data_IF_110470926999
#
_entry.id   IF_110470926999
#
_cell.length_a   1.000
_cell.length_b   1.000
_cell.length_c   1.000
_cell.angle_alpha   90.00
_cell.angle_beta   90.00
_cell.angle_gamma   90.00
#
_symmetry.space_group_name_H-M   'P 1'
#
loop_
_entity.id
_entity.type
_entity.pdbx_description
1 polymer ?
#
# COMPACT_ATOMS: atom_id res chain seq x y z
N UNK A 1 -0.59 10.48 -21.32
CA UNK A 1 -0.75 9.38 -20.70
C UNK A 1 0.08 9.81 -18.96
N UNK A 2 -0.67 9.51 -18.15
CA UNK A 2 -0.40 10.17 -16.82
C UNK A 2 0.50 8.98 -16.25
N UNK A 3 1.96 8.47 -16.11
CA UNK A 3 2.87 7.57 -16.05
C UNK A 3 2.92 7.65 -13.77
N UNK A 4 2.94 6.39 -13.83
CA UNK A 4 3.05 6.33 -12.22
C UNK A 4 4.31 6.37 -12.21
N UNK A 5 4.91 7.24 -11.30
CA UNK A 5 6.21 7.50 -10.53
C UNK A 5 7.08 5.82 -10.19
N UNK A 6 8.32 5.97 -10.30
CA UNK A 6 8.91 4.86 -9.65
C UNK A 6 8.70 4.85 -7.86
N UNK A 7 7.85 3.90 -7.74
CA UNK A 7 7.80 3.52 -6.45
C UNK A 7 8.91 2.85 -5.42
N UNK A 8 9.09 3.38 -3.62
CA UNK A 8 10.05 2.18 -3.18
C UNK A 8 9.15 1.72 -2.20
N UNK A 9 9.77 0.86 -1.35
CA UNK A 9 9.08 0.19 -0.08
C UNK A 9 8.53 1.69 0.87
N UNK A 10 7.81 1.64 1.65
CA UNK A 10 7.23 2.59 3.06
C UNK A 10 6.67 3.37 1.72
N UNK A 11 6.68 3.73 0.09
CA UNK A 11 5.68 4.62 -0.07
C UNK A 11 4.13 4.35 0.49
N UNK A 12 3.52 5.49 0.32
CA UNK A 12 1.83 5.16 0.54
C UNK A 12 1.39 6.00 -0.73
N UNK A 13 0.39 5.89 -0.84
CA UNK A 13 -0.47 6.15 -1.98
C UNK A 13 -2.18 5.61 -1.71
N UNK A 14 -2.56 6.37 -2.79
CA UNK A 14 -4.26 5.65 -3.18
C UNK A 14 -4.29 4.66 -4.39
N UNK A 15 -4.82 3.58 -4.05
CA UNK A 15 -5.82 3.13 -5.25
C UNK A 15 -6.59 2.65 -5.38
N UNK A 16 -7.42 2.16 -6.63
CA UNK A 16 -8.49 1.78 -6.84
C UNK A 16 -8.75 0.23 -6.21
N UNK A 17 -8.59 0.42 -5.04
CA UNK A 17 -9.06 -1.29 -4.64
C UNK A 17 -9.58 -1.96 -5.03
N UNK A 18 -9.21 -3.48 -5.67
CA UNK A 18 -9.98 -4.37 -6.29
C UNK A 18 -11.27 -4.59 -5.55
N UNK A 19 -12.39 -4.96 -6.48
CA UNK A 19 -13.67 -5.90 -5.46
C UNK A 19 -13.63 -7.27 -5.17
N UNK A 20 -12.44 -7.58 -6.25
CA UNK A 20 -12.59 -9.55 -5.85
C UNK A 20 -11.35 -9.78 -7.12
N UNK A 21 -11.61 -10.82 -6.87
CA UNK A 21 -10.28 -11.27 -7.58
C UNK A 21 -10.09 -11.44 -8.76
N UNK A 22 -10.47 -10.90 -9.77
CA UNK A 22 -10.64 -10.67 -11.56
C UNK A 22 -10.01 -9.45 -11.91
N UNK A 23 -9.93 -8.71 -10.31
CA UNK A 23 -8.52 -7.34 -10.47
C UNK A 23 -9.43 -6.47 -11.21
N UNK A 24 -10.50 -6.11 -10.71
CA UNK A 24 -11.45 -5.20 -11.36
C UNK A 24 -11.06 -3.65 -10.56
N UNK A 25 -11.10 -2.82 -10.89
CA UNK A 25 -10.73 -1.46 -10.39
C UNK A 25 -12.03 -1.50 -9.21
N UNK A 26 -11.45 -1.10 -8.03
CA UNK A 26 -13.13 -1.18 -6.80
C UNK A 26 -13.38 0.44 -7.06
N UNK A 27 -14.80 0.78 -6.74
CA UNK A 27 -15.80 1.60 -6.50
C UNK A 27 -15.25 3.32 -5.77
N UNK A 28 -13.82 2.63 -4.66
CA UNK A 28 -13.32 3.57 -3.88
C UNK A 28 -11.47 3.49 -3.95
N UNK A 29 -11.47 4.79 -4.15
CA UNK A 29 -9.98 5.12 -3.42
C UNK A 29 -9.43 4.31 -2.08
N UNK A 30 -8.51 3.76 -2.31
CA UNK A 30 -7.96 3.08 -0.82
C UNK A 30 -6.64 3.57 -0.54
N UNK A 31 -5.94 4.17 0.71
CA UNK A 31 -4.62 4.43 0.79
C UNK A 31 -3.99 2.57 1.03
N UNK A 32 -2.44 2.82 0.53
CA UNK A 32 -2.51 1.72 0.52
C UNK A 32 -0.33 1.76 0.64
N UNK A 33 0.00 0.89 1.25
CA UNK A 33 1.66 0.52 1.52
C UNK A 33 2.45 0.18 0.43
N UNK A 34 3.03 0.49 -0.02
CA UNK A 34 4.05 -0.15 -1.24
C UNK A 34 5.02 -0.80 -0.30
N UNK A 35 5.03 -2.15 -0.91
CA UNK A 35 6.34 -3.20 -0.53
C UNK A 35 7.20 -3.83 -1.47
N UNK A 36 6.96 -2.84 -2.88
CA UNK A 36 7.97 -2.50 -3.93
C UNK A 36 6.98 -3.06 -5.86
N UNK A 37 8.01 -2.97 -6.18
CA UNK A 37 7.67 -3.37 -7.71
C UNK A 37 7.70 -4.56 -8.36
N UNK A 38 7.34 -5.33 -9.32
CA UNK A 38 7.62 -6.33 -10.23
C UNK A 38 7.55 -6.31 -11.61
N UNK A 39 7.65 -7.19 -12.42
CA UNK A 39 7.35 -7.21 -13.94
C UNK A 39 6.46 -8.73 -13.64
N UNK A 40 5.05 -8.57 -14.65
CA UNK A 40 4.20 -9.55 -15.14
C UNK A 40 3.81 -9.51 -16.54
N UNK A 41 4.12 -10.64 -17.09
CA UNK A 41 4.00 -10.57 -18.58
C UNK A 41 4.06 -9.15 -19.12
N UNK A 42 5.35 -8.40 -18.86
CA UNK A 42 6.03 -7.34 -19.36
C UNK A 42 5.30 -6.07 -19.22
N UNK A 43 4.63 -5.78 -17.87
CA UNK A 43 3.99 -4.93 -17.53
C UNK A 43 4.15 -4.96 -16.16
N UNK A 44 4.22 -3.85 -15.65
CA UNK A 44 4.82 -3.19 -14.33
C UNK A 44 3.53 -3.64 -13.36
N UNK A 45 4.20 -3.68 -12.29
CA UNK A 45 2.95 -4.20 -11.02
C UNK A 45 3.82 -3.34 -10.03
N UNK A 46 2.99 -3.18 -9.00
CA UNK A 46 3.08 -2.84 -7.63
C UNK A 46 2.19 -3.38 -6.85
N UNK A 47 3.27 -4.40 -5.70
CA UNK A 47 2.70 -4.87 -4.85
C UNK A 47 2.44 -4.73 -3.87
N UNK A 48 1.27 -4.22 -2.60
CA UNK A 48 0.81 -3.24 -2.05
C UNK A 48 0.13 -4.04 -0.88
N UNK A 49 0.35 -3.28 0.45
CA UNK A 49 -0.99 -3.91 1.44
C UNK A 49 -2.02 -2.84 1.86
N UNK A 50 -3.14 -3.37 1.88
CA UNK A 50 -4.36 -2.75 2.20
C UNK A 50 -4.15 -1.47 3.31
N UNK A 51 -4.66 -0.29 2.74
CA UNK A 51 -5.22 0.41 4.36
C UNK A 51 -6.34 0.79 4.29
N UNK A 52 -6.74 0.83 5.60
CA UNK A 52 -8.63 1.23 5.96
C UNK A 52 -8.26 2.20 6.97
N UNK A 53 -9.16 3.47 7.27
CA UNK A 53 -9.75 4.26 8.29
C UNK A 53 -10.59 3.34 9.09
N UNK A 54 -11.28 2.88 8.89
CA UNK A 54 -11.94 2.07 10.00
C UNK A 54 -11.36 0.85 10.91
N UNK A 55 -11.01 1.84 11.61
CA UNK A 55 -9.97 1.15 12.94
C UNK A 55 -10.59 0.90 14.15
N UNK A 56 -11.49 -0.44 14.53
CA UNK A 56 -12.36 -0.71 15.63
C UNK A 56 -11.34 -0.71 16.71
N UNK A 57 -11.83 0.18 17.55
CA UNK A 57 -11.06 0.66 18.41
C UNK A 57 -9.41 1.34 18.48
N UNK A 58 -9.03 1.83 18.02
CA UNK A 58 -7.71 2.37 17.45
C UNK A 58 -6.72 1.57 17.73
N UNK A 59 -7.05 -0.15 17.77
CA UNK A 59 -6.52 -1.48 17.69
C UNK A 59 -5.71 -1.91 17.20
N UNK A 60 -4.50 -2.41 16.82
CA UNK A 60 -3.54 -3.67 15.77
C UNK A 60 -4.61 -4.49 16.27
N UNK A 61 -4.52 -5.50 15.02
CA UNK A 61 -4.75 -6.51 15.24
C UNK A 61 -4.11 -7.13 16.21
N UNK A 62 -4.53 -8.56 16.76
CA UNK A 62 -3.69 -9.12 18.27
C UNK A 62 -2.76 -10.30 17.27
N UNK A 63 -2.84 -10.13 15.83
CA UNK A 63 -2.05 -10.73 14.93
C UNK A 63 -0.83 -10.26 14.61
N UNK A 64 -0.47 -9.16 15.13
CA UNK A 64 0.21 -8.37 14.66
C UNK A 64 1.03 -8.09 13.65
N UNK A 65 0.07 -8.74 12.21
CA UNK A 65 0.68 -8.31 10.87
C UNK A 65 -0.06 -7.16 10.37
N UNK A 66 -0.91 -5.64 10.93
CA UNK A 66 -0.84 -5.13 11.21
C UNK A 66 -0.52 -3.28 11.62
N UNK A 67 -0.56 -2.38 11.10
CA UNK A 67 0.14 -1.30 11.96
C UNK A 67 -0.63 0.09 11.41
N UNK A 68 -0.96 0.63 12.68
CA UNK A 68 -1.50 2.16 12.00
C UNK A 68 -0.60 3.41 12.26
N UNK A 69 -1.06 3.92 10.97
CA UNK A 69 0.23 5.26 11.20
C UNK A 69 -1.09 6.11 11.35
N UNK A 70 -0.97 7.11 12.45
CA UNK A 70 -1.37 8.35 12.38
C UNK A 70 -1.38 9.27 11.43
N UNK A 71 -2.51 10.13 11.38
CA UNK A 71 -2.84 11.20 10.25
C UNK A 71 -1.44 12.08 10.29
N UNK A 72 -1.29 12.76 11.38
CA UNK A 72 -0.49 13.59 12.35
C UNK A 72 0.95 13.23 11.44
N UNK A 73 1.25 12.15 11.62
CA UNK A 73 2.64 11.79 11.20
C UNK A 73 3.01 11.47 9.51
N UNK A 74 2.04 11.89 8.42
CA UNK A 74 1.94 12.32 7.51
C UNK A 74 2.35 13.60 7.26
N UNK A 75 3.44 14.21 6.87
CA UNK A 75 3.84 15.29 6.57
C UNK A 75 3.35 15.98 5.24
N UNK A 76 3.01 14.73 4.06
CA UNK A 76 2.10 15.39 3.02
C UNK A 76 0.53 15.53 2.93
N UNK A 77 0.19 14.87 4.39
CA UNK A 77 -1.45 15.33 4.58
C UNK A 77 -2.02 14.31 3.46
N UNK A 78 -1.60 13.61 3.27
CA UNK A 78 -2.42 12.02 2.63
C UNK A 78 -2.97 11.78 2.97
N UNK A 79 -3.26 10.91 4.30
CA UNK A 79 -3.98 10.44 5.06
C UNK A 79 -4.56 11.47 5.78
N UNK A 80 -5.86 11.19 5.85
CA UNK A 80 -7.23 12.30 6.19
C UNK A 80 -7.25 11.48 7.65
N UNK A 81 -6.74 10.82 8.13
CA UNK A 81 -7.39 10.23 9.08
C UNK A 81 -6.25 9.03 9.48
N UNK A 82 -6.78 8.52 11.15
CA UNK A 82 -5.91 7.30 10.84
C UNK A 82 -5.85 5.54 10.48
N UNK A 83 -4.82 5.80 9.86
CA UNK A 83 -4.99 4.69 9.29
C UNK A 83 -4.09 3.12 9.53
N UNK A 84 -4.93 2.25 9.27
CA UNK A 84 -4.21 0.85 9.62
C UNK A 84 -3.80 0.13 7.94
N UNK A 85 -2.52 -0.28 7.89
CA UNK A 85 -2.21 -0.96 6.88
C UNK A 85 -2.12 -2.55 7.28
N UNK A 86 -2.67 -3.31 6.83
CA UNK A 86 -2.43 -4.55 7.26
C UNK A 86 -1.73 -5.57 5.90
N UNK A 87 -0.61 -5.69 6.50
CA UNK A 87 0.23 -6.70 5.85
C UNK A 87 -0.11 -8.36 5.45
N UNK A 88 -1.24 -8.81 5.97
CA UNK A 88 -1.71 -10.50 5.74
C UNK A 88 -2.84 -9.82 4.50
N UNK A 89 -3.45 -8.84 4.16
CA UNK A 89 -4.27 -8.21 3.38
C UNK A 89 -3.18 -7.48 2.04
N UNK A 90 -2.75 -8.22 0.93
CA UNK A 90 -2.34 -7.76 -0.01
C UNK A 90 -2.77 -7.47 -1.31
N UNK A 91 -2.40 -6.92 -2.67
CA UNK A 91 -2.71 -7.09 -3.78
C UNK A 91 -1.22 -6.32 -4.75
N UNK A 92 -1.18 -7.35 -6.02
CA UNK A 92 -0.44 -6.69 -6.84
C UNK A 92 -1.75 -6.12 -8.03
N UNK A 93 -0.97 -4.76 -7.99
CA UNK A 93 -1.80 -4.30 -9.32
C UNK A 93 -1.06 -3.51 -10.19
N UNK A 94 -1.52 -3.72 -11.06
CA UNK A 94 -1.01 -2.36 -12.59
C UNK A 94 -0.81 -1.63 -12.59
N UNK A 95 0.53 -1.38 -12.27
CA UNK A 95 1.12 0.07 -12.58
C UNK A 95 0.36 1.01 -13.51
N UNK A 96 -0.40 1.10 -13.57
CA UNK A 96 -0.99 2.10 -14.55
C UNK A 96 -2.28 3.23 -14.23
N UNK A 97 -2.77 4.18 -15.14
CA UNK A 97 -3.47 5.22 -14.56
C UNK A 97 -4.93 4.94 -13.83
N UNK A 98 -5.37 3.66 -14.21
CA UNK A 98 -6.90 3.72 -14.33
C UNK A 98 -6.92 3.16 -12.35
N UNK A 99 -5.53 2.76 -12.16
CA UNK A 99 -5.48 1.81 -10.39
C UNK A 99 -4.78 2.86 -9.40
N UNK A 100 -4.44 4.33 -9.94
CA UNK A 100 -3.60 5.35 -9.11
C UNK A 100 -4.02 6.44 -9.28
N UNK A 101 -4.83 7.00 -10.60
CA UNK A 101 -5.24 8.43 -10.86
C UNK A 101 -6.57 8.36 -10.42
N UNK A 102 -7.06 9.74 -9.68
CA UNK A 102 -8.22 10.20 -9.48
C UNK A 102 -8.39 11.57 -10.57
N UNK A 103 -8.66 10.92 -11.89
CA UNK A 103 -8.85 11.52 -12.79
C UNK A 103 -7.46 12.18 -13.44
N UNK A 104 -7.50 13.43 -13.66
CA UNK A 104 -6.23 14.26 -14.01
C UNK A 104 -5.32 14.67 -13.47
N UNK A 105 -5.15 14.35 -12.48
CA UNK A 105 -4.34 15.52 -10.96
C UNK A 105 -3.63 14.05 -10.63
N UNK A 106 -2.51 14.66 -10.62
CA UNK A 106 -1.12 13.43 -10.45
C UNK A 106 -1.42 12.44 -9.56
N UNK A 107 -0.57 11.54 -9.18
CA UNK A 107 -0.30 10.76 -8.38
C UNK A 107 0.31 10.93 -7.01
N UNK A 108 -0.67 10.97 -5.90
CA UNK A 108 0.20 11.70 -5.08
C UNK A 108 1.43 10.57 -4.06
N UNK A 109 1.95 10.61 -3.89
CA UNK A 109 3.09 9.81 -2.68
C UNK A 109 3.37 10.47 -1.52
N UNK A 110 3.42 10.01 -0.57
CA UNK A 110 3.85 10.32 0.80
C UNK A 110 4.51 9.00 1.62
N UNK A 111 5.73 9.13 2.22
CA UNK A 111 6.65 8.30 2.93
C UNK A 111 6.46 7.91 4.09
N UNK A 112 6.06 6.17 4.71
CA UNK A 112 6.29 6.20 6.04
C UNK A 112 7.33 7.08 7.04
N UNK A 113 6.49 7.31 8.13
CA UNK A 113 7.48 8.28 8.93
C UNK A 113 8.36 7.40 9.31
N UNK A 114 10.20 7.93 9.59
CA UNK A 114 11.27 7.09 9.91
C UNK A 114 11.13 6.69 11.06
N UNK A 115 10.05 7.51 11.97
CA UNK A 115 9.84 6.57 13.45
C UNK A 115 9.07 5.32 13.66
N UNK A 116 8.76 4.67 12.23
CA UNK A 116 7.63 3.63 12.21
C UNK A 116 8.44 2.44 11.82
N UNK A 117 9.78 2.50 11.16
CA UNK A 117 10.31 1.74 9.97
C UNK A 117 10.28 0.59 11.15
N UNK A 118 10.79 0.27 12.28
CA UNK A 118 11.06 -0.46 13.24
C UNK A 118 10.09 -1.59 13.30
N UNK A 119 8.25 -0.61 13.61
CA UNK A 119 6.81 -1.29 13.96
C UNK A 119 6.71 -2.46 12.50
N UNK A 120 6.86 -1.35 11.44
CA UNK A 120 6.69 -1.90 10.33
C UNK A 120 7.32 -2.87 9.53
N UNK A 121 8.66 -2.74 9.87
CA UNK A 121 9.29 -4.23 9.99
C UNK A 121 8.88 -5.53 10.70
N UNK A 122 8.63 -5.11 11.58
CA UNK A 122 8.30 -6.07 12.69
C UNK A 122 6.78 -7.02 12.37
N UNK A 123 6.17 -5.94 11.94
CA UNK A 123 4.79 -6.61 11.74
C UNK A 123 4.70 -7.21 10.06
N UNK A 124 5.98 -6.61 9.09
CA UNK A 124 5.80 -7.37 8.07
C UNK A 124 6.85 -8.77 7.93
N UNK A 125 7.55 -8.39 9.43
CA UNK A 125 8.54 -9.74 9.61
C UNK A 125 7.02 -11.06 9.88
N UNK A 126 5.85 -10.87 10.96
CA UNK A 126 4.78 -11.40 11.06
C UNK A 126 4.62 -12.08 10.40
N UNK A 127 3.70 -11.09 9.36
CA UNK A 127 3.24 -11.14 8.33
C UNK A 127 4.05 -12.52 6.98
N UNK A 128 5.61 -12.62 7.50
CA UNK A 128 5.96 -13.36 6.44
C UNK A 128 6.35 -12.80 5.07
N UNK A 129 6.65 -11.13 4.90
CA UNK A 129 6.67 -10.59 3.90
C UNK A 129 7.52 -10.99 3.21
N UNK A 130 8.87 -11.04 3.57
CA UNK A 130 9.84 -11.76 2.87
C UNK A 130 9.99 -12.90 2.13
N UNK A 131 8.87 -13.63 2.40
CA UNK A 131 8.65 -15.09 1.35
C UNK A 131 8.07 -14.66 0.13
N UNK A 132 6.87 -13.18 0.58
CA UNK A 132 5.85 -12.76 -0.67
C UNK A 132 6.69 -12.14 -1.66
N UNK A 133 7.34 -11.68 -0.71
CA UNK A 133 8.45 -10.30 -2.08
C UNK A 133 9.15 -11.43 -2.95
N UNK A 134 10.10 -12.52 -2.56
CA UNK A 134 10.57 -13.15 -3.38
C UNK A 134 9.53 -14.14 -4.10
N UNK A 135 7.94 -14.59 -3.53
CA UNK A 135 7.43 -15.29 -5.02
C UNK A 135 7.06 -14.50 -5.36
N UNK A 136 7.25 -13.40 -5.73
CA UNK A 136 6.67 -12.47 -7.02
C UNK A 136 7.45 -11.63 -7.42
N UNK A 137 8.91 -11.87 -7.54
CA UNK A 137 10.22 -11.48 -7.86
C UNK A 137 9.81 -9.83 -7.82
N UNK A 138 9.84 -9.29 -6.61
CA UNK A 138 9.46 -8.08 -5.88
C UNK A 138 11.07 -7.23 -5.94
N UNK A 139 11.20 -6.28 -6.93
CA UNK A 139 12.82 -5.46 -6.57
C UNK A 139 12.73 -4.44 -5.34
N UNK A 140 13.40 -4.69 -4.49
CA UNK A 140 13.96 -3.99 -3.17
C UNK A 140 14.73 -2.44 -4.00
#
# INVERSE_FOLDING_TARGET
MQTIPALSMGDILRCWWPQDAHLVPGPKLRPVFVLGETMENAQRHVLVAYGTTHCEAERESSNGGDVIVKAGADVKGMLTADTRFDFNYLCLIPATAVWFAAGESPVQVTSLPGSMFRLVADAMRYAGIARILRRHNVRL
#
